data_IF_012830849397
#
_entry.id   IF_012830849397
#
_cell.length_a   1.000
_cell.length_b   1.000
_cell.length_c   1.000
_cell.angle_alpha   90.00
_cell.angle_beta   90.00
_cell.angle_gamma   90.00
#
_symmetry.space_group_name_H-M   'P 1'
#
loop_
_entity.id
_entity.type
_entity.pdbx_description
1 polymer ?
#
# COMPACT_ATOMS: atom_id res chain seq x y z
N UNK A 1 10.82 72.59 57.62
CA UNK A 1 10.59 73.26 56.20
C UNK A 1 9.03 72.91 56.13
N UNK A 2 8.41 73.89 56.52
CA UNK A 2 6.50 73.85 56.29
C UNK A 2 6.20 74.14 55.28
N UNK A 3 5.53 72.91 54.51
CA UNK A 3 4.39 72.96 53.40
C UNK A 3 3.14 73.62 54.01
N UNK A 4 2.71 74.55 53.57
CA UNK A 4 1.11 75.49 54.44
C UNK A 4 0.17 74.91 52.58
N UNK A 5 -0.45 73.98 52.91
CA UNK A 5 -2.06 73.66 52.17
C UNK A 5 -2.74 74.72 52.00
N UNK A 6 -2.64 75.79 50.73
CA UNK A 6 -3.76 76.48 50.81
C UNK A 6 -5.43 76.23 49.86
N UNK A 7 -6.12 75.71 51.03
CA UNK A 7 -7.32 75.37 50.02
C UNK A 7 -8.09 76.64 48.87
N UNK A 8 -7.94 76.30 48.06
CA UNK A 8 -8.68 77.16 47.29
C UNK A 8 -10.11 76.65 47.53
N UNK A 9 -10.93 77.75 48.14
CA UNK A 9 -12.57 77.59 47.62
C UNK A 9 -12.57 78.43 46.51
N UNK A 10 -13.39 77.46 45.60
CA UNK A 10 -14.22 77.74 45.15
C UNK A 10 -15.76 78.06 44.87
N UNK A 11 -16.14 79.38 44.85
CA UNK A 11 -16.97 79.13 45.30
C UNK A 11 -18.21 79.76 43.73
N UNK A 12 -18.87 78.80 43.19
CA UNK A 12 -19.91 79.03 42.43
C UNK A 12 -21.04 79.60 42.52
N UNK A 13 -21.41 80.98 41.72
CA UNK A 13 -22.61 81.08 41.97
C UNK A 13 -23.75 80.94 41.00
N UNK A 14 -24.82 79.93 42.02
CA UNK A 14 -25.72 79.41 41.30
C UNK A 14 -26.66 80.40 41.11
N UNK A 15 -26.78 81.33 40.16
CA UNK A 15 -27.78 82.37 39.73
C UNK A 15 -28.82 81.02 39.32
N UNK A 16 -30.12 80.88 40.18
CA UNK A 16 -31.14 80.53 39.61
C UNK A 16 -31.77 81.30 39.42
N UNK A 17 -31.85 81.18 37.60
CA UNK A 17 -32.65 82.05 36.56
C UNK A 17 -33.90 81.10 36.93
N UNK A 18 -35.11 81.87 36.13
CA UNK A 18 -36.81 81.61 36.82
C UNK A 18 -36.43 80.17 35.59
N UNK A 19 -36.78 79.07 36.29
CA UNK A 19 -37.14 78.08 35.61
C UNK A 19 -38.34 78.09 34.48
N UNK A 20 -38.06 78.51 33.40
CA UNK A 20 -38.81 78.15 32.59
C UNK A 20 -39.23 76.84 32.44
N UNK A 21 -40.51 76.59 32.13
CA UNK A 21 -40.97 74.95 32.36
C UNK A 21 -40.38 74.70 31.05
N UNK A 22 -39.17 73.95 31.45
CA UNK A 22 -38.28 72.86 30.68
C UNK A 22 -39.06 71.17 30.36
N UNK A 23 -40.10 71.30 31.33
CA UNK A 23 -40.32 70.04 31.87
C UNK A 23 -40.95 68.95 30.50
N UNK A 24 -41.35 69.63 29.20
CA UNK A 24 -41.44 69.50 27.85
C UNK A 24 -40.33 68.78 27.30
N UNK A 25 -38.81 69.51 27.29
CA UNK A 25 -37.87 69.56 26.63
C UNK A 25 -37.02 68.22 27.18
N UNK A 26 -36.76 67.89 28.51
CA UNK A 26 -36.97 66.62 29.29
C UNK A 26 -37.24 65.35 28.75
N UNK A 27 -38.66 65.72 28.56
CA UNK A 27 -39.09 64.21 27.76
C UNK A 27 -39.06 63.69 26.72
N UNK A 28 -38.58 64.96 25.92
CA UNK A 28 -38.29 64.59 24.46
C UNK A 28 -36.83 63.78 24.20
N UNK A 29 -35.71 64.47 25.38
CA UNK A 29 -34.80 63.98 24.91
C UNK A 29 -34.57 62.70 25.43
N UNK A 30 -35.62 62.57 26.88
CA UNK A 30 -35.60 61.20 27.22
C UNK A 30 -35.63 60.00 26.02
N UNK A 31 -36.68 60.50 25.84
CA UNK A 31 -37.14 59.82 24.21
C UNK A 31 -36.28 59.56 23.46
N UNK A 32 -35.42 60.64 23.58
CA UNK A 32 -35.13 60.32 21.98
C UNK A 32 -33.60 59.77 22.37
N UNK A 33 -33.15 59.65 23.74
CA UNK A 33 -31.79 59.01 24.29
C UNK A 33 -32.39 57.14 24.21
N UNK A 34 -33.38 56.95 24.65
CA UNK A 34 -34.20 55.98 24.58
C UNK A 34 -34.37 55.28 23.44
N UNK A 35 -35.07 56.10 22.31
CA UNK A 35 -34.98 55.29 21.09
C UNK A 35 -33.49 55.51 20.60
N UNK A 36 -32.43 55.92 20.80
CA UNK A 36 -30.99 55.71 20.19
C UNK A 36 -30.50 54.16 21.17
N UNK A 37 -30.59 54.24 21.92
CA UNK A 37 -30.43 52.96 23.09
C UNK A 37 -30.97 51.98 22.61
N UNK A 38 -31.96 51.92 22.12
CA UNK A 38 -32.82 51.04 21.31
C UNK A 38 -32.35 50.69 20.36
N UNK A 39 -32.17 51.51 19.62
CA UNK A 39 -31.27 50.88 17.89
C UNK A 39 -30.41 50.56 18.37
N UNK A 40 -29.10 51.10 19.23
CA UNK A 40 -28.44 50.46 19.12
C UNK A 40 -27.72 48.96 20.02
N UNK A 41 -28.76 48.96 21.05
CA UNK A 41 -29.29 47.29 21.67
C UNK A 41 -29.73 46.32 20.33
N UNK A 42 -30.49 46.76 19.64
CA UNK A 42 -31.28 46.17 18.45
C UNK A 42 -29.93 46.04 17.61
N UNK A 43 -28.85 47.00 17.06
CA UNK A 43 -27.71 46.24 16.38
C UNK A 43 -26.66 45.74 17.29
N UNK A 44 -26.27 45.65 18.14
CA UNK A 44 -25.38 44.77 18.82
C UNK A 44 -25.73 43.48 19.26
N UNK A 45 -27.15 43.42 19.05
CA UNK A 45 -28.20 41.95 19.34
C UNK A 45 -27.89 40.99 17.53
N UNK A 46 -28.42 41.91 16.82
CA UNK A 46 -27.78 41.57 15.46
C UNK A 46 -26.17 41.33 15.04
N UNK A 47 -25.43 42.08 15.36
CA UNK A 47 -23.99 41.79 15.12
C UNK A 47 -23.66 40.71 15.81
N UNK A 48 -23.90 40.48 17.40
CA UNK A 48 -24.14 39.12 18.10
C UNK A 48 -24.14 37.96 17.45
N UNK A 49 -25.55 38.02 17.04
CA UNK A 49 -26.27 37.04 16.04
C UNK A 49 -25.40 36.28 15.03
N UNK A 50 -25.20 37.75 14.24
CA UNK A 50 -24.31 37.37 13.22
C UNK A 50 -23.20 36.61 13.26
N UNK A 51 -21.84 37.40 14.62
CA UNK A 51 -20.95 36.20 14.86
C UNK A 51 -21.21 34.91 15.25
N UNK A 52 -22.48 34.85 16.39
CA UNK A 52 -23.04 33.26 16.83
C UNK A 52 -22.45 32.36 15.51
N UNK A 53 -23.55 33.03 14.46
CA UNK A 53 -23.58 32.34 13.07
C UNK A 53 -22.22 31.84 12.77
N UNK A 54 -21.88 32.77 12.36
CA UNK A 54 -20.16 32.60 11.90
C UNK A 54 -19.15 31.57 12.71
N UNK A 55 -19.23 31.84 13.69
CA UNK A 55 -18.48 30.52 14.76
C UNK A 55 -19.00 29.26 14.74
N UNK A 56 -20.21 29.16 14.36
CA UNK A 56 -21.05 27.78 14.42
C UNK A 56 -20.78 27.07 13.18
N UNK A 57 -20.91 28.22 12.30
CA UNK A 57 -20.30 27.52 10.70
C UNK A 57 -19.19 27.02 10.70
N UNK A 58 -18.15 28.07 11.34
CA UNK A 58 -16.39 27.50 11.24
C UNK A 58 -16.26 26.22 12.25
N UNK A 59 -16.91 26.18 13.36
CA UNK A 59 -17.00 24.92 14.05
C UNK A 59 -17.47 23.77 13.30
N UNK A 60 -18.57 23.88 12.20
CA UNK A 60 -19.07 22.67 11.77
C UNK A 60 -18.33 22.02 10.10
N UNK A 61 -17.51 23.57 9.65
CA UNK A 61 -16.57 23.44 8.87
C UNK A 61 -15.48 22.30 9.17
N UNK A 62 -14.49 22.60 10.56
CA UNK A 62 -13.44 22.27 11.14
C UNK A 62 -13.70 20.52 11.40
N UNK A 63 -15.01 20.69 12.00
CA UNK A 63 -15.71 18.73 12.33
C UNK A 63 -15.52 18.21 11.09
N UNK A 64 -16.96 18.86 10.03
CA UNK A 64 -16.66 18.27 8.51
C UNK A 64 -15.18 17.96 8.39
N UNK A 65 -14.46 18.98 8.08
CA UNK A 65 -12.59 18.48 7.75
C UNK A 65 -12.33 17.50 8.67
N UNK A 66 -12.65 17.27 9.74
CA UNK A 66 -11.51 16.46 10.65
C UNK A 66 -12.19 14.71 10.45
N UNK A 67 -13.93 14.98 10.00
CA UNK A 67 -14.21 13.54 9.74
C UNK A 67 -13.63 12.94 8.23
N UNK A 68 -13.52 14.19 7.30
CA UNK A 68 -12.86 14.12 5.98
C UNK A 68 -10.83 13.01 6.30
N UNK A 69 -10.55 13.66 7.29
CA UNK A 69 -9.65 13.22 7.49
C UNK A 69 -9.59 11.98 8.40
N UNK A 70 -10.22 11.87 9.45
CA UNK A 70 -10.88 10.39 9.36
C UNK A 70 -11.19 8.97 8.63
N UNK A 71 -11.78 9.68 7.52
CA UNK A 71 -11.79 8.69 6.21
C UNK A 71 -10.61 8.23 5.46
N UNK A 72 -9.61 9.61 5.68
CA UNK A 72 -8.15 9.25 4.83
C UNK A 72 -7.50 8.40 5.73
N UNK A 73 -7.77 8.24 6.98
CA UNK A 73 -7.24 7.67 7.88
C UNK A 73 -7.61 5.81 7.70
N UNK A 74 -9.00 6.17 7.76
CA UNK A 74 -9.71 4.46 7.63
C UNK A 74 -9.39 3.74 5.96
N UNK A 75 -9.04 4.87 5.19
CA UNK A 75 -8.73 4.18 4.07
C UNK A 75 -7.47 3.66 3.94
N UNK A 76 -6.51 4.16 4.78
CA UNK A 76 -5.01 4.69 4.86
C UNK A 76 -4.93 3.05 5.79
N UNK A 77 -5.57 2.54 6.84
CA UNK A 77 -5.79 1.37 7.50
C UNK A 77 -6.16 0.07 6.64
N UNK A 78 -7.48 0.44 5.79
CA UNK A 78 -7.89 -0.85 4.98
C UNK A 78 -6.54 -0.94 4.02
N UNK A 79 -5.94 0.28 3.09
CA UNK A 79 -4.86 -0.37 2.19
C UNK A 79 -3.69 -0.96 2.44
N UNK A 80 -3.71 -1.13 3.79
CA UNK A 80 -2.07 -1.47 4.84
C UNK A 80 -2.44 -2.93 4.70
N UNK A 81 -3.98 -3.43 4.54
CA UNK A 81 -4.40 -5.42 5.18
C UNK A 81 -4.86 -5.53 3.78
N UNK A 82 -5.44 -4.79 2.59
CA UNK A 82 -6.14 -5.10 1.51
C UNK A 82 -5.66 -5.04 0.11
N UNK A 83 -5.44 -6.41 -0.66
CA UNK A 83 -4.71 -5.86 -2.54
C UNK A 83 -5.37 -4.74 -2.87
N UNK A 84 -4.52 -3.93 -3.76
CA UNK A 84 -4.93 -3.05 -4.28
C UNK A 84 -6.04 -2.91 -5.52
N UNK A 85 -5.67 -4.31 -6.44
CA UNK A 85 -6.90 -4.55 -7.39
C UNK A 85 -8.23 -4.98 -7.17
N UNK A 86 -8.42 -5.74 -5.59
CA UNK A 86 -9.53 -5.93 -4.70
C UNK A 86 -10.25 -4.49 -4.36
N UNK A 87 -9.33 -3.37 -3.86
CA UNK A 87 -9.88 -2.20 -3.33
C UNK A 87 -10.42 -1.41 -4.99
N UNK A 88 -9.69 -1.17 -6.12
CA UNK A 88 -10.02 -0.16 -7.08
C UNK A 88 -11.19 -1.43 -7.60
N UNK A 89 -11.35 -2.23 -7.84
CA UNK A 89 -12.63 -3.34 -8.30
C UNK A 89 -13.95 -2.89 -7.72
N UNK A 90 -13.65 -2.16 -6.35
CA UNK A 90 -14.93 -1.46 -6.03
C UNK A 90 -15.84 -2.70 -5.40
N UNK A 91 -15.28 -3.90 -4.60
CA UNK A 91 -15.93 -4.90 -4.06
C UNK A 91 -15.59 -5.42 -2.79
N UNK A 92 -14.97 -4.71 -1.96
CA UNK A 92 -14.48 -4.10 -0.83
C UNK A 92 -15.27 -3.32 -0.27
N UNK A 93 -16.13 -4.03 1.00
CA UNK A 93 -16.83 -2.93 1.58
C UNK A 93 -16.60 -2.33 2.85
N UNK A 94 -14.78 -2.57 2.76
CA UNK A 94 -14.10 -2.16 4.12
C UNK A 94 -14.20 -0.37 4.10
N UNK A 95 -14.76 0.25 3.16
CA UNK A 95 -14.89 1.63 2.76
C UNK A 95 -16.14 1.87 2.87
N UNK A 96 -17.15 1.16 3.19
CA UNK A 96 -18.36 1.32 2.94
C UNK A 96 -19.14 1.21 1.39
N UNK A 97 -18.17 0.43 0.46
CA UNK A 97 -18.83 0.30 -0.51
C UNK A 97 -19.62 1.55 -1.40
N UNK A 98 -18.96 2.82 -0.43
CA UNK A 98 -19.93 3.98 -1.53
C UNK A 98 -20.66 4.42 -0.18
N UNK A 99 -20.98 3.76 0.76
CA UNK A 99 -22.11 4.26 1.47
C UNK A 99 -21.38 4.77 3.12
N UNK A 100 -22.08 6.19 3.16
CA UNK A 100 -21.87 6.75 4.06
C UNK A 100 -21.09 5.72 5.71
N UNK A 101 -20.22 6.29 6.62
CA UNK A 101 -19.64 5.72 7.52
C UNK A 101 -19.72 7.15 8.43
N UNK A 102 -20.96 6.34 9.69
CA UNK A 102 -21.46 7.61 10.52
C UNK A 102 -20.53 7.64 11.77
N UNK A 103 -20.38 8.33 12.45
CA UNK A 103 -18.84 9.19 13.04
C UNK A 103 -18.97 10.64 13.53
N UNK A 104 -19.57 10.52 15.36
CA UNK A 104 -19.51 11.57 15.86
C UNK A 104 -20.61 13.21 15.28
N UNK A 105 -21.83 12.24 14.91
CA UNK A 105 -22.78 12.92 14.26
C UNK A 105 -22.42 13.68 12.95
N UNK A 106 -22.10 13.00 12.16
CA UNK A 106 -21.58 13.19 10.86
C UNK A 106 -21.02 11.96 10.35
N UNK A 107 -20.88 12.32 9.01
CA UNK A 107 -20.26 11.16 8.18
C UNK A 107 -19.68 11.47 7.30
N UNK A 108 -18.74 10.46 6.90
CA UNK A 108 -18.01 10.34 5.74
C UNK A 108 -17.94 9.28 4.62
N UNK A 109 -17.89 9.37 3.34
CA UNK A 109 -17.76 8.44 2.31
C UNK A 109 -16.30 8.65 1.92
N UNK A 110 -15.93 6.95 1.64
CA UNK A 110 -14.46 6.91 0.82
C UNK A 110 -14.47 6.42 -0.60
N UNK A 111 -13.79 7.30 -1.31
CA UNK A 111 -12.96 6.62 -2.89
C UNK A 111 -11.91 6.50 -3.25
N UNK A 112 -11.72 5.57 -3.46
CA UNK A 112 -10.14 4.91 -3.87
C UNK A 112 -10.30 4.86 -5.12
N UNK A 113 -9.38 5.44 -6.09
CA UNK A 113 -9.19 5.65 -7.83
C UNK A 113 -7.78 5.18 -7.99
N UNK A 114 -7.42 4.77 -9.04
CA UNK A 114 -5.97 4.51 -9.52
C UNK A 114 -5.68 5.97 -10.20
N UNK A 115 -4.30 6.15 -10.10
CA UNK A 115 -4.00 7.66 -10.42
C UNK A 115 -3.76 7.78 -12.05
N UNK A 116 -4.69 7.42 -12.32
CA UNK A 116 -4.48 7.52 -14.35
C UNK A 116 -4.94 9.16 -15.08
N UNK A 117 -4.29 8.99 -16.29
CA UNK A 117 -4.67 10.57 -16.76
C UNK A 117 -6.10 10.97 -17.04
N UNK A 118 -7.20 9.88 -16.76
CA UNK A 118 -8.69 9.90 -16.47
C UNK A 118 -8.64 10.88 -15.77
N UNK A 119 -8.31 10.35 -14.23
CA UNK A 119 -8.28 10.80 -12.88
C UNK A 119 -7.22 12.15 -13.11
N UNK A 120 -6.82 12.94 -13.86
CA UNK A 120 -5.88 14.43 -13.97
C UNK A 120 -4.31 14.14 -13.48
N UNK A 121 -3.39 12.85 -13.83
CA UNK A 121 -2.35 12.65 -13.81
C UNK A 121 -1.58 12.61 -15.35
N UNK A 122 -0.48 13.25 -15.15
CA UNK A 122 0.61 13.25 -14.02
C UNK A 122 0.13 14.39 -13.18
N UNK A 123 0.54 14.34 -12.06
CA UNK A 123 0.61 15.89 -10.81
C UNK A 123 1.83 16.21 -10.31
N UNK A 124 2.07 17.07 -10.43
CA UNK A 124 3.87 17.34 -9.95
C UNK A 124 4.65 16.15 -10.38
N UNK A 125 5.52 15.88 -9.43
CA UNK A 125 5.83 14.38 -9.88
C UNK A 125 5.88 13.42 -9.39
N UNK A 126 4.59 13.07 -9.19
CA UNK A 126 3.71 11.62 -9.43
C UNK A 126 2.99 11.75 -11.00
N UNK A 127 3.92 10.77 -11.46
CA UNK A 127 3.39 9.91 -12.44
C UNK A 127 1.90 9.29 -12.92
N UNK A 128 1.47 9.29 -14.24
CA UNK A 128 0.53 8.50 -14.19
C UNK A 128 0.79 7.26 -14.10
N UNK A 129 -0.32 6.12 -13.68
CA UNK A 129 -0.13 4.96 -14.08
C UNK A 129 -0.25 4.38 -15.22
N UNK A 130 1.19 3.78 -15.04
CA UNK A 130 1.33 2.83 -17.23
C UNK A 130 0.72 1.98 -17.85
N UNK A 131 -0.51 1.32 -16.71
CA UNK A 131 -1.49 0.28 -16.82
C UNK A 131 -2.99 1.42 -17.83
N UNK A 132 -2.94 2.64 -17.50
CA UNK A 132 -3.72 3.37 -17.45
C UNK A 132 -5.40 2.69 -17.46
N UNK A 133 -4.90 2.40 -15.93
CA UNK A 133 -6.55 1.05 -16.20
C UNK A 133 -6.94 1.81 -14.62
N UNK A 134 -8.47 2.11 -14.69
CA UNK A 134 -8.80 2.42 -13.43
C UNK A 134 -9.06 1.14 -12.46
N UNK A 135 -8.90 0.09 -13.05
CA UNK A 135 -9.06 -1.14 -12.12
C UNK A 135 -7.51 -2.12 -12.21
N UNK A 136 -7.06 -1.94 -12.80
CA UNK A 136 -5.11 -2.15 -12.35
C UNK A 136 -4.52 -0.95 -12.36
N UNK A 137 -3.55 -1.07 -11.71
CA UNK A 137 -3.00 -0.87 -10.39
C UNK A 137 -1.26 -1.29 -10.94
N UNK A 138 -0.33 -0.67 -11.67
CA UNK A 138 0.71 -0.82 -12.04
C UNK A 138 1.91 -0.28 -11.22
N UNK A 139 1.74 0.71 -10.40
CA UNK A 139 2.55 1.58 -9.60
C UNK A 139 2.45 1.62 -7.92
N UNK A 140 1.39 1.07 -7.23
CA UNK A 140 1.25 0.83 -6.33
C UNK A 140 1.06 2.55 -5.80
N UNK A 141 0.00 3.42 -6.29
CA UNK A 141 -0.04 4.49 -6.38
C UNK A 141 -1.85 4.78 -6.38
N UNK A 142 -2.08 5.31 -5.18
CA UNK A 142 -3.84 5.32 -5.31
C UNK A 142 -4.36 6.77 -5.22
N UNK A 143 -5.51 6.97 -5.26
CA UNK A 143 -5.79 8.44 -5.25
C UNK A 143 -7.00 7.88 -4.20
N UNK A 144 -7.22 8.48 -3.15
CA UNK A 144 -8.24 8.46 -1.57
C UNK A 144 -8.47 9.40 -1.56
N UNK A 145 -9.95 9.45 -1.87
CA UNK A 145 -10.50 10.71 -2.04
C UNK A 145 -11.91 10.84 -0.85
N UNK A 146 -11.61 11.49 0.25
CA UNK A 146 -12.65 11.63 1.31
C UNK A 146 -13.55 12.49 1.29
N UNK A 147 -14.78 12.24 1.57
CA UNK A 147 -16.22 13.56 1.68
C UNK A 147 -16.64 13.03 2.74
N UNK A 148 -16.64 14.30 3.32
CA UNK A 148 -17.45 14.42 4.95
C UNK A 148 -18.45 14.97 4.93
N UNK A 149 -19.85 14.68 5.43
CA UNK A 149 -20.47 15.70 6.00
C UNK A 149 -20.97 16.12 7.55
N UNK A 150 -21.22 17.35 8.06
CA UNK A 150 -21.73 17.39 9.23
C UNK A 150 -22.62 18.60 9.61
N UNK A 151 -23.89 18.55 9.73
CA UNK A 151 -24.86 19.57 9.56
C UNK A 151 -25.04 19.98 8.28
N UNK A 152 -24.48 21.13 7.99
CA UNK A 152 -24.29 22.07 6.51
C UNK A 152 -23.25 22.40 5.81
N UNK A 153 -22.35 21.65 6.46
CA UNK A 153 -20.97 21.82 6.24
C UNK A 153 -20.38 20.38 5.19
N UNK A 154 -20.09 20.85 4.22
CA UNK A 154 -19.17 19.69 3.57
C UNK A 154 -18.29 19.29 3.56
N UNK A 155 -17.06 18.86 3.24
CA UNK A 155 -15.66 19.11 3.31
C UNK A 155 -15.22 17.22 2.37
N UNK A 156 -14.21 18.58 1.43
CA UNK A 156 -13.42 16.87 0.77
C UNK A 156 -11.83 17.09 1.11
N UNK A 157 -11.32 15.87 1.54
CA UNK A 157 -9.95 16.06 1.37
C UNK A 157 -9.55 14.84 0.36
N UNK A 158 -8.61 15.31 -0.63
CA UNK A 158 -7.87 14.29 -1.49
C UNK A 158 -6.38 13.94 -1.11
N UNK A 159 -6.18 12.44 -0.97
CA UNK A 159 -4.65 12.00 -0.62
C UNK A 159 -4.09 11.51 -2.00
N UNK A 160 -3.23 11.41 -2.27
CA UNK A 160 -2.53 10.36 -3.25
C UNK A 160 -1.47 9.43 -2.17
N UNK A 161 -2.04 8.21 -1.86
CA UNK A 161 -0.70 7.47 -1.37
C UNK A 161 -0.08 6.10 -1.93
N UNK A 162 1.17 5.94 -1.88
CA UNK A 162 1.53 4.86 -2.42
C UNK A 162 1.64 3.93 -1.24
N UNK A 163 1.52 2.61 -1.26
CA UNK A 163 1.18 1.52 -0.87
C UNK A 163 2.66 0.59 -1.16
N UNK A 164 3.49 0.91 -0.38
CA UNK A 164 4.71 0.30 -0.18
C UNK A 164 4.37 -1.64 -0.22
N UNK A 165 4.66 -2.13 -1.55
CA UNK A 165 4.81 -3.65 -1.20
C UNK A 165 5.46 -4.37 -0.15
N UNK A 166 5.08 -4.76 0.59
CA UNK A 166 6.14 -5.43 1.86
C UNK A 166 6.87 -6.76 1.00
N UNK A 167 6.16 -7.41 0.02
CA UNK A 167 6.62 -8.27 -1.01
C UNK A 167 7.28 -7.85 -2.17
N UNK A 168 8.84 -7.38 -2.19
CA UNK A 168 9.55 -6.69 -3.57
C UNK A 168 9.58 -7.30 -5.20
N UNK A 169 9.01 -6.52 -5.92
CA UNK A 169 8.79 -7.03 -7.19
C UNK A 169 9.95 -8.17 -7.45
N UNK A 170 9.32 -9.43 -7.89
CA UNK A 170 10.43 -10.49 -8.42
C UNK A 170 10.96 -9.91 -9.86
N UNK A 171 12.23 -9.87 -9.75
CA UNK A 171 12.92 -8.66 -11.27
C UNK A 171 13.11 -10.33 -12.34
N UNK A 172 12.52 -11.37 -12.19
CA UNK A 172 12.87 -12.57 -13.28
C UNK A 172 12.04 -13.35 -13.28
N UNK A 173 11.76 -14.38 -14.07
CA UNK A 173 11.43 -15.55 -14.22
C UNK A 173 12.01 -17.01 -13.37
N UNK A 174 13.14 -16.51 -13.16
CA UNK A 174 14.20 -17.42 -12.38
C UNK A 174 15.16 -16.14 -11.70
N UNK A 175 14.92 -16.15 -10.41
CA UNK A 175 15.99 -15.05 -9.50
C UNK A 175 16.72 -15.98 -8.81
N UNK A 176 18.32 -16.01 -9.35
CA UNK A 176 19.04 -16.34 -8.13
C UNK A 176 20.02 -15.24 -7.39
N UNK A 177 19.88 -15.66 -6.15
CA UNK A 177 20.52 -14.35 -5.79
C UNK A 177 21.58 -15.20 -4.21
N UNK A 178 22.98 -15.35 -4.98
CA UNK A 178 24.03 -15.70 -4.14
C UNK A 178 25.05 -15.09 -3.67
N UNK A 179 26.31 -15.38 -3.50
CA UNK A 179 28.06 -14.81 -2.83
C UNK A 179 28.61 -15.33 -4.53
N UNK A 180 28.16 -16.65 -4.53
CA UNK A 180 29.00 -17.52 -5.62
C UNK A 180 28.64 -17.76 -6.39
N UNK A 181 29.05 -18.90 -7.57
CA UNK A 181 28.19 -18.63 -9.01
C UNK A 181 27.17 -19.18 -9.03
N UNK A 182 25.90 -18.16 -10.01
CA UNK A 182 24.96 -19.07 -10.45
C UNK A 182 24.98 -19.92 -11.83
N UNK A 183 24.15 -20.88 -11.51
CA UNK A 183 24.20 -21.99 -12.52
C UNK A 183 23.11 -21.98 -13.22
N UNK A 184 22.55 -21.99 -14.21
CA UNK A 184 20.94 -22.11 -14.63
C UNK A 184 21.03 -23.53 -15.97
N UNK A 185 20.51 -24.60 -15.41
CA UNK A 185 20.55 -25.68 -16.51
C UNK A 185 18.90 -25.93 -17.50
N UNK A 186 18.76 -25.58 -18.71
CA UNK A 186 17.55 -25.30 -18.62
C UNK A 186 17.28 -26.25 -20.34
N UNK A 187 16.73 -27.75 -20.36
CA UNK A 187 15.86 -28.17 -21.14
C UNK A 187 14.59 -28.19 -21.15
N UNK A 188 13.97 -27.23 -20.46
CA UNK A 188 12.73 -26.64 -20.67
C UNK A 188 12.66 -25.13 -21.81
N UNK A 189 11.32 -24.44 -21.09
CA UNK A 189 11.28 -22.88 -20.98
C UNK A 189 11.25 -22.43 -20.14
N UNK A 190 11.67 -21.10 -20.10
CA UNK A 190 12.13 -20.11 -18.91
C UNK A 190 11.60 -18.84 -19.88
N UNK A 191 10.01 -18.00 -19.68
CA UNK A 191 9.94 -17.01 -20.01
C UNK A 191 9.76 -15.61 -18.99
N UNK A 192 10.20 -14.49 -19.32
CA UNK A 192 10.06 -13.25 -18.07
C UNK A 192 8.83 -12.53 -18.97
N UNK A 193 8.56 -12.33 -20.27
CA UNK A 193 7.33 -12.03 -20.53
C UNK A 193 6.24 -12.18 -19.34
N UNK A 194 5.68 -11.39 -19.31
CA UNK A 194 4.31 -11.30 -18.30
C UNK A 194 3.03 -12.12 -18.69
N UNK A 195 2.98 -13.29 -18.59
CA UNK A 195 1.84 -14.10 -18.85
C UNK A 195 0.56 -13.43 -19.08
N UNK A 196 0.19 -12.57 -17.59
CA UNK A 196 -1.02 -12.12 -17.42
C UNK A 196 -1.10 -10.73 -18.10
N UNK A 197 -0.11 -10.52 -18.73
CA UNK A 197 -0.07 -8.58 -19.67
C UNK A 197 -0.70 -7.65 -18.69
N UNK A 198 -0.58 -8.01 -17.99
CA UNK A 198 -1.08 -6.88 -16.74
C UNK A 198 0.26 -5.86 -16.37
N UNK A 199 1.57 -6.19 -16.05
CA UNK A 199 2.92 -5.88 -15.93
C UNK A 199 3.55 -5.95 -16.75
N UNK A 200 5.02 -5.25 -16.54
CA UNK A 200 6.22 -4.88 -17.28
C UNK A 200 6.88 -6.32 -17.18
N UNK A 201 7.71 -7.02 -18.72
CA UNK A 201 8.14 -7.60 -18.61
C UNK A 201 9.42 -7.85 -17.57
N UNK A 202 9.91 -9.01 -17.45
CA UNK A 202 10.77 -9.15 -16.32
C UNK A 202 12.02 -9.99 -17.63
N UNK A 203 13.19 -10.03 -16.67
CA UNK A 203 13.98 -10.99 -16.92
C UNK A 203 13.67 -12.63 -17.33
N UNK A 204 14.08 -13.28 -17.84
CA UNK A 204 13.76 -14.16 -17.87
C UNK A 204 14.70 -15.10 -16.83
N UNK A 205 15.82 -15.06 -16.73
CA UNK A 205 16.78 -14.59 -15.55
C UNK A 205 17.75 -13.56 -14.83
N UNK A 206 17.29 -13.65 -13.83
CA UNK A 206 17.85 -12.38 -13.13
C UNK A 206 19.18 -13.13 -11.76
N UNK A 207 19.94 -12.75 -11.96
CA UNK A 207 20.88 -12.96 -11.24
C UNK A 207 21.99 -12.05 -9.68
N UNK A 208 22.13 -12.24 -9.36
CA UNK A 208 23.36 -11.62 -8.58
C UNK A 208 24.23 -11.90 -8.01
N UNK A 209 25.63 -11.88 -8.21
CA UNK A 209 26.94 -12.79 -8.38
C UNK A 209 27.57 -12.77 -9.45
N UNK A 210 28.61 -13.89 -9.50
CA UNK A 210 29.95 -13.81 -10.56
C UNK A 210 29.06 -14.72 -11.67
N UNK A 211 29.69 -14.98 -12.96
CA UNK A 211 29.68 -15.66 -14.09
C UNK A 211 28.35 -16.38 -13.65
N UNK A 212 27.26 -16.36 -14.67
CA UNK A 212 26.31 -17.32 -14.75
C UNK A 212 26.42 -17.99 -16.06
N UNK A 213 26.48 -19.39 -15.91
CA UNK A 213 26.41 -20.70 -16.68
C UNK A 213 24.78 -20.61 -17.01
N UNK A 214 24.75 -20.28 -18.17
CA UNK A 214 22.92 -20.84 -19.01
C UNK A 214 23.68 -21.69 -19.96
N UNK A 215 22.98 -23.45 -19.67
CA UNK A 215 22.60 -23.96 -20.76
C UNK A 215 21.62 -24.62 -21.51
N UNK A 216 21.49 -24.12 -22.43
CA UNK A 216 20.24 -24.58 -23.15
C UNK A 216 19.37 -22.78 -23.85
N UNK A 217 18.37 -23.23 -24.55
CA UNK A 217 18.46 -21.77 -25.46
C UNK A 217 17.01 -21.33 -25.33
N UNK A 218 16.56 -21.44 -23.98
CA UNK A 218 14.69 -21.24 -24.26
C UNK A 218 14.38 -20.44 -23.40
N UNK A 219 15.63 -19.43 -22.47
CA UNK A 219 15.26 -18.54 -21.89
C UNK A 219 14.82 -17.16 -23.08
N UNK A 220 13.46 -16.57 -22.44
CA UNK A 220 13.54 -15.36 -22.94
C UNK A 220 12.84 -14.27 -22.29
N UNK A 221 12.63 -13.02 -22.48
CA UNK A 221 12.24 -12.19 -21.68
C UNK A 221 12.73 -10.66 -22.01
N UNK A 222 12.85 -9.84 -21.50
CA UNK A 222 13.05 -8.57 -21.49
C UNK A 222 13.83 -8.05 -20.42
N UNK A 223 15.18 -7.73 -20.54
CA UNK A 223 16.15 -9.19 -21.20
C UNK A 223 15.90 -10.51 -20.98
N UNK A 224 16.78 -11.44 -21.77
CA UNK A 224 16.40 -12.89 -21.43
C UNK A 224 17.57 -13.19 -20.60
N UNK A 225 18.20 -12.67 -20.11
CA UNK A 225 19.14 -12.71 -18.76
C UNK A 225 19.99 -11.07 -18.48
N UNK A 226 19.62 -10.56 -17.27
CA UNK A 226 19.98 -9.41 -16.44
C UNK A 226 20.54 -9.89 -14.83
N UNK A 227 21.55 -9.03 -14.48
CA UNK A 227 22.16 -8.74 -13.58
C UNK A 227 21.79 -7.52 -12.82
N UNK A 228 22.05 -8.05 -11.75
CA UNK A 228 21.18 -6.79 -10.27
C UNK A 228 22.41 -5.82 -10.91
N UNK A 229 21.22 -4.40 -10.81
CA UNK A 229 21.97 -3.02 -10.92
C UNK A 229 21.05 -2.10 -9.90
N UNK A 230 22.00 -1.62 -9.09
CA UNK A 230 21.65 -0.35 -7.91
C UNK A 230 20.57 0.91 -8.40
N UNK A 231 20.96 0.90 -9.78
CA UNK A 231 20.13 1.99 -10.21
C UNK A 231 18.54 1.45 -10.72
N UNK A 232 18.19 0.22 -10.87
CA UNK A 232 16.93 -0.22 -11.57
C UNK A 232 16.54 -1.19 -10.20
N UNK A 233 17.17 -2.19 -9.82
CA UNK A 233 16.48 -3.16 -8.76
C UNK A 233 16.51 -2.50 -7.19
N UNK A 234 15.76 -3.59 -6.30
CA UNK A 234 15.54 -2.96 -5.54
C UNK A 234 16.45 -3.55 -4.59
N UNK A 235 17.13 -3.17 -3.68
CA UNK A 235 18.61 -3.24 -2.85
C UNK A 235 18.47 -4.84 -2.43
N UNK A 236 17.52 -4.98 -1.55
CA UNK A 236 17.27 -6.22 -1.12
C UNK A 236 17.70 -7.49 -2.24
N UNK A 237 17.62 -7.78 -3.11
CA UNK A 237 18.00 -8.34 -4.71
C UNK A 237 19.61 -8.38 -4.84
N UNK A 238 20.33 -7.20 -3.79
CA UNK A 238 22.06 -7.62 -4.07
C UNK A 238 22.22 -8.21 -2.61
N UNK A 239 21.26 -8.71 -1.41
CA UNK A 239 21.97 -8.38 -0.10
C UNK A 239 21.16 -10.62 -0.17
N UNK A 240 21.71 -11.32 -0.39
CA UNK A 240 21.78 -12.49 -0.47
C UNK A 240 21.33 -12.57 1.56
N UNK A 241 21.49 -12.11 2.25
CA UNK A 241 21.20 -12.46 3.39
C UNK A 241 19.70 -12.17 3.93
N UNK A 242 19.50 -10.65 2.94
CA UNK A 242 18.27 -9.80 3.47
C UNK A 242 17.08 -10.88 2.63
N UNK A 243 17.65 -11.75 1.35
CA UNK A 243 16.63 -12.82 0.74
C UNK A 243 16.44 -13.75 1.70
N UNK A 244 17.61 -14.35 2.25
CA UNK A 244 17.16 -15.71 3.36
C UNK A 244 16.72 -15.16 4.32
N UNK A 245 16.58 -14.28 4.81
CA UNK A 245 16.07 -13.69 5.66
C UNK A 245 14.37 -13.46 6.04
N UNK A 246 14.17 -12.94 4.34
CA UNK A 246 12.79 -13.21 3.77
C UNK A 246 12.08 -14.37 4.01
N UNK A 247 12.84 -15.46 3.46
CA UNK A 247 12.49 -17.02 3.33
C UNK A 247 11.99 -17.63 4.50
N UNK A 248 13.38 -17.18 5.89
CA UNK A 248 13.39 -17.44 6.85
C UNK A 248 11.78 -17.34 7.56
N UNK A 249 11.94 -16.07 6.92
CA UNK A 249 10.28 -14.99 7.86
C UNK A 249 9.24 -16.33 7.42
N UNK A 250 8.89 -16.27 6.11
CA UNK A 250 8.03 -17.06 5.31
C UNK A 250 8.17 -18.54 6.26
N UNK A 251 9.06 -19.19 6.47
CA UNK A 251 9.03 -20.56 6.65
C UNK A 251 8.98 -20.61 8.67
N UNK A 252 8.86 -19.78 8.86
CA UNK A 252 8.45 -19.82 10.43
C UNK A 252 7.08 -18.88 10.88
N UNK A 253 5.98 -18.67 9.70
CA UNK A 253 4.80 -18.01 9.42
C UNK A 253 4.04 -19.11 10.40
N UNK A 254 3.43 -19.01 11.69
CA UNK A 254 2.33 -19.37 11.84
C UNK A 254 1.20 -20.17 11.44
N UNK A 255 0.91 -19.75 10.10
CA UNK A 255 0.23 -20.12 9.18
C UNK A 255 1.07 -21.09 8.04
N UNK A 256 2.25 -21.19 8.15
CA UNK A 256 2.85 -21.91 7.36
C UNK A 256 2.63 -23.61 7.25
N UNK A 257 2.17 -24.31 6.27
CA UNK A 257 2.38 -25.77 6.41
C UNK A 257 3.18 -26.55 5.54
N UNK A 258 4.19 -26.94 7.37
CA UNK A 258 5.47 -27.97 7.49
C UNK A 258 5.35 -29.25 6.96
N UNK A 259 6.09 -29.55 5.85
CA UNK A 259 5.59 -31.13 5.43
C UNK A 259 6.87 -32.12 5.31
N UNK A 260 7.02 -33.10 5.96
CA UNK A 260 8.71 -33.37 5.94
C UNK A 260 8.08 -35.07 5.10
N UNK A 261 9.03 -35.01 4.55
CA UNK A 261 9.43 -36.17 3.52
C UNK A 261 9.13 -36.12 2.09
N UNK A 262 9.92 -37.48 1.29
CA UNK A 262 9.87 -37.79 0.31
C UNK A 262 8.67 -37.79 -0.94
N UNK A 263 7.61 -37.86 -0.64
CA UNK A 263 6.51 -37.34 -1.84
C UNK A 263 5.97 -36.08 -1.30
N UNK A 264 5.62 -35.79 -2.90
CA UNK A 264 5.54 -34.17 -2.60
C UNK A 264 4.23 -33.90 -1.81
N UNK A 265 4.44 -32.98 -0.85
CA UNK A 265 2.15 -32.41 -0.88
C UNK A 265 1.38 -32.13 -1.89
N UNK A 266 0.30 -32.57 -1.43
CA UNK A 266 -0.93 -32.81 -2.77
C UNK A 266 -1.91 -31.49 -2.47
N UNK A 267 -1.50 -30.78 -1.45
CA UNK A 267 -2.29 -29.75 -0.84
C UNK A 267 -1.48 -28.69 -0.77
N UNK A 268 -1.52 -27.81 -2.19
CA UNK A 268 -0.47 -26.35 -2.23
C UNK A 268 -0.94 -25.18 -1.82
N UNK A 269 -2.53 -25.32 -1.39
CA UNK A 269 -3.13 -23.73 -1.45
C UNK A 269 -4.10 -24.23 -2.56
N UNK A 270 -5.53 -23.38 -2.60
CA UNK A 270 -6.31 -23.20 -3.24
C UNK A 270 -5.95 -21.87 -3.98
N UNK A 271 -6.66 -21.51 -5.27
CA UNK A 271 -6.93 -20.14 -5.77
C UNK A 271 -7.34 -18.97 -4.91
N UNK A 272 -8.58 -19.83 -3.81
CA UNK A 272 -9.30 -18.87 -2.76
C UNK A 272 -8.57 -18.75 -1.76
N UNK A 273 -7.73 -19.96 -1.22
CA UNK A 273 -7.20 -19.66 0.06
C UNK A 273 -5.56 -20.11 -0.38
N UNK A 274 -4.61 -19.34 -1.10
CA UNK A 274 -3.19 -19.88 -1.14
C UNK A 274 -2.43 -19.83 0.28
N UNK A 275 -1.08 -20.40 0.42
CA UNK A 275 -1.18 -21.02 1.05
C UNK A 275 0.66 -20.60 0.86
N UNK A 276 1.65 -20.55 2.47
CA UNK A 276 2.82 -20.94 2.32
C UNK A 276 2.70 -22.38 2.80
N UNK A 277 3.77 -23.17 2.02
CA UNK A 277 4.25 -24.64 2.07
C UNK A 277 5.83 -24.72 2.45
N UNK A 278 5.96 -25.57 3.30
CA UNK A 278 7.79 -25.37 3.47
C UNK A 278 7.29 -27.29 3.32
N UNK A 279 8.02 -27.22 2.30
CA UNK A 279 8.61 -28.99 2.03
C UNK A 279 10.24 -29.67 2.29
N UNK A 280 10.42 -30.08 2.88
CA UNK A 280 11.32 -30.48 3.67
C UNK A 280 11.72 -32.09 3.63
N UNK A 281 12.61 -32.78 2.14
CA UNK A 281 12.58 -33.98 1.68
C UNK A 281 13.38 -34.55 2.59
N UNK A 282 13.79 -35.71 2.71
CA UNK A 282 14.29 -36.19 3.50
C UNK A 282 15.52 -37.26 2.39
N UNK A 283 15.20 -37.25 1.08
CA UNK A 283 16.28 -37.38 0.30
C UNK A 283 16.36 -36.44 -0.76
N UNK A 284 17.11 -36.85 -1.88
CA UNK A 284 17.44 -35.72 -2.58
C UNK A 284 16.98 -35.96 -4.00
N UNK A 285 16.69 -37.40 -3.57
CA UNK A 285 16.12 -38.07 -5.18
C UNK A 285 14.20 -37.92 -4.74
N UNK A 286 13.69 -37.22 -4.67
CA UNK A 286 12.34 -37.10 -4.68
C UNK A 286 11.54 -37.25 -5.86
N UNK A 287 10.71 -38.35 -5.65
CA UNK A 287 9.38 -38.35 -6.55
C UNK A 287 9.34 -39.10 -7.72
N UNK A 288 9.66 -40.00 -7.81
CA UNK A 288 9.09 -40.73 -8.95
C UNK A 288 8.11 -41.39 -8.16
N UNK A 289 6.94 -40.99 -9.45
CA UNK A 289 5.56 -41.58 -9.61
C UNK A 289 4.29 -40.59 -8.74
N UNK A 290 4.44 -39.37 -8.36
CA UNK A 290 3.38 -39.53 -7.07
C UNK A 290 2.47 -38.51 -8.45
N UNK A 291 1.41 -38.55 -8.33
CA UNK A 291 0.34 -37.28 -8.57
C UNK A 291 0.17 -36.34 -9.19
N UNK A 292 -0.42 -35.94 -10.09
CA UNK A 292 -0.47 -34.25 -10.60
C UNK A 292 -0.56 -33.47 -9.41
N UNK A 293 -0.13 -32.50 -9.16
CA UNK A 293 -0.43 -31.63 -8.26
C UNK A 293 -1.01 -29.84 -8.81
N UNK A 294 -1.80 -29.84 -7.86
CA UNK A 294 -2.37 -27.81 -8.75
C UNK A 294 -2.12 -27.48 -7.14
N UNK A 295 -0.83 -25.65 -7.34
CA UNK A 295 -1.04 -25.38 -6.09
C UNK A 295 -1.16 -24.03 -6.35
N UNK A 296 -1.42 -23.04 -5.46
CA UNK A 296 -1.15 -21.82 -5.28
C UNK A 296 -0.60 -20.79 -3.99
N UNK A 297 0.18 -20.17 -4.27
CA UNK A 297 0.85 -19.65 -3.09
C UNK A 297 2.30 -19.76 -3.41
N UNK A 298 3.50 -19.60 -2.02
CA UNK A 298 4.65 -20.28 -1.78
C UNK A 298 4.79 -21.43 -1.42
N UNK A 299 5.81 -22.09 -2.56
CA UNK A 299 6.08 -23.07 -2.10
C UNK A 299 8.31 -23.28 -1.73
N UNK A 300 8.13 -23.30 -0.45
CA UNK A 300 9.34 -23.39 -0.49
C UNK A 300 10.01 -25.26 -0.08
N UNK A 301 10.91 -25.39 -0.63
CA UNK A 301 11.76 -26.60 -0.83
C UNK A 301 13.06 -26.69 -0.54
N UNK A 302 13.18 -26.93 0.88
CA UNK A 302 14.26 -27.42 2.01
C UNK A 302 15.16 -28.40 1.20
N UNK A 303 16.74 -28.09 1.33
CA UNK A 303 17.43 -29.05 0.45
C UNK A 303 17.84 -28.88 -0.81
N UNK A 304 18.50 -29.79 -1.10
CA UNK A 304 18.71 -30.50 -1.98
C UNK A 304 17.07 -31.22 -2.86
N UNK A 305 16.77 -30.66 -4.01
CA UNK A 305 15.40 -31.08 -4.15
C UNK A 305 15.35 -31.73 -5.68
N UNK A 306 15.05 -32.48 -6.24
CA UNK A 306 14.74 -32.58 -7.96
C UNK A 306 13.18 -33.43 -7.83
N UNK A 307 12.50 -32.47 -8.65
CA UNK A 307 11.09 -32.36 -8.59
C UNK A 307 10.42 -33.24 -10.06
N UNK A 308 10.16 -34.30 -9.95
CA UNK A 308 9.97 -35.11 -11.20
C UNK A 308 8.28 -35.23 -11.31
N UNK A 309 7.68 -34.78 -10.43
CA UNK A 309 6.17 -34.98 -10.72
C UNK A 309 5.70 -33.76 -11.42
N UNK A 310 4.46 -34.06 -12.30
CA UNK A 310 3.34 -33.05 -13.26
C UNK A 310 2.55 -32.45 -12.13
N UNK A 311 3.05 -31.26 -12.56
CA UNK A 311 2.48 -30.31 -11.79
C UNK A 311 1.65 -28.71 -12.54
N UNK A 312 1.19 -28.09 -11.98
CA UNK A 312 0.43 -26.63 -12.19
C UNK A 312 0.63 -26.10 -11.05
N UNK A 313 1.61 -24.73 -11.17
CA UNK A 313 2.05 -23.99 -9.72
C UNK A 313 1.76 -22.87 -10.11
N UNK A 314 0.56 -21.89 -9.18
CA UNK A 314 0.50 -20.34 -9.24
C UNK A 314 1.09 -19.82 -8.39
N UNK A 315 2.36 -18.71 -8.25
CA UNK A 315 2.53 -18.49 -7.49
C UNK A 315 4.06 -18.33 -7.26
N UNK A 316 5.28 -18.78 -6.42
CA UNK A 316 6.43 -18.69 -5.97
C UNK A 316 7.19 -19.93 -5.73
N UNK A 317 7.97 -20.65 -6.46
CA UNK A 317 8.61 -21.83 -6.13
C UNK A 317 10.07 -20.90 -5.24
N UNK A 318 10.57 -21.15 -4.00
CA UNK A 318 11.62 -21.33 -3.63
C UNK A 318 12.45 -22.53 -3.23
N UNK A 319 13.71 -22.81 -4.12
CA UNK A 319 14.44 -23.16 -3.52
C UNK A 319 15.63 -22.89 -1.87
N UNK A 320 15.63 -23.36 -0.95
CA UNK A 320 16.40 -22.56 0.67
C UNK A 320 17.25 -23.68 0.76
N UNK A 321 18.17 -23.26 1.27
CA UNK A 321 19.64 -24.20 1.32
C UNK A 321 20.01 -25.04 1.00
N UNK A 322 19.91 -25.50 -0.23
CA UNK A 322 20.41 -26.51 -1.06
C UNK A 322 21.34 -25.70 -1.93
N UNK A 323 22.10 -26.89 -2.36
CA UNK A 323 22.84 -26.58 -3.52
C UNK A 323 22.36 -26.72 -4.96
N UNK A 324 21.49 -27.59 -4.93
CA UNK A 324 20.89 -27.65 -6.68
C UNK A 324 19.69 -27.84 -6.07
N UNK A 325 18.57 -27.23 -6.82
CA UNK A 325 17.16 -27.67 -7.32
C UNK A 325 16.76 -27.77 -8.56
N UNK A 326 16.62 -29.05 -9.02
CA UNK A 326 15.78 -29.37 -10.31
C UNK A 326 14.65 -29.30 -10.49
N UNK A 327 13.87 -29.02 -11.45
CA UNK A 327 12.36 -29.08 -11.93
C UNK A 327 12.85 -30.01 -13.34
N UNK A 328 12.50 -31.20 -13.33
CA UNK A 328 12.64 -32.13 -13.92
C UNK A 328 11.78 -33.38 -14.18
N UNK A 329 10.73 -32.95 -14.53
CA UNK A 329 9.49 -33.81 -15.36
C UNK A 329 9.38 -34.19 -16.35
N UNK A 330 8.67 -34.92 -17.03
CA UNK A 330 8.06 -35.13 -18.30
C UNK A 330 7.01 -34.03 -18.53
N UNK A 331 7.06 -34.14 -19.72
CA UNK A 331 5.54 -33.36 -20.31
C UNK A 331 4.58 -32.50 -18.97
N UNK A 332 4.38 -31.63 -19.14
CA UNK A 332 3.33 -31.21 -18.40
C UNK A 332 3.83 -30.46 -17.01
N UNK A 333 4.74 -29.92 -16.54
CA UNK A 333 4.96 -28.96 -15.38
C UNK A 333 4.70 -27.54 -16.16
N UNK A 334 4.21 -26.86 -15.25
CA UNK A 334 3.68 -25.86 -15.39
C UNK A 334 3.64 -24.41 -14.24
N UNK A 335 5.13 -23.87 -14.41
CA UNK A 335 4.88 -22.63 -13.49
C UNK A 335 4.36 -20.88 -13.77
N UNK A 336 3.24 -20.78 -13.29
CA UNK A 336 2.45 -19.27 -13.19
C UNK A 336 3.22 -18.42 -12.25
N UNK A 337 4.17 -18.09 -12.38
CA UNK A 337 4.74 -16.84 -11.40
C UNK A 337 6.21 -17.07 -11.66
N UNK A 338 7.09 -17.65 -10.61
CA UNK A 338 8.67 -17.29 -10.75
C UNK A 338 9.22 -18.28 -9.57
N UNK A 339 10.33 -18.45 -10.08
CA UNK A 339 11.51 -19.50 -8.95
C UNK A 339 12.65 -18.34 -8.28
N UNK A 340 12.56 -18.75 -7.36
CA UNK A 340 13.59 -17.81 -6.20
C UNK A 340 14.68 -18.94 -5.34
N UNK A 341 16.00 -18.74 -6.12
CA UNK A 341 16.91 -19.56 -5.45
C UNK A 341 17.50 -18.70 -4.21
N UNK A 342 17.33 -19.11 -2.64
CA UNK A 342 17.90 -18.40 -1.73
C UNK A 342 18.56 -19.10 -1.02
N UNK A 343 20.04 -18.88 -1.24
CA UNK A 343 21.01 -20.21 -0.56
C UNK A 343 21.45 -19.51 0.78
N UNK A 344 21.15 -20.00 1.93
CA UNK A 344 21.82 -19.76 2.79
C UNK A 344 23.23 -20.03 3.57
N UNK A 345 23.77 -20.51 2.48
CA UNK A 345 25.76 -21.13 2.68
C UNK A 345 26.19 -20.39 1.25
N UNK A 346 27.24 -19.11 1.50
CA UNK A 346 27.69 -18.84 0.68
C UNK A 346 29.08 -19.51 0.57
N UNK A 347 28.78 -20.73 0.07
CA UNK A 347 29.77 -22.06 -0.29
C UNK A 347 31.59 -20.87 -0.37
N UNK A 348 32.45 -20.91 0.33
CA UNK A 348 33.39 -20.10 0.04
C UNK A 348 34.04 -20.91 -0.96
N UNK A 349 34.19 -21.99 -0.94
CA UNK A 349 34.46 -23.16 -2.31
C UNK A 349 33.97 -22.26 -3.77
N UNK A 350 33.39 -21.80 -3.94
CA UNK A 350 33.04 -21.49 -5.14
C UNK A 350 31.98 -22.29 -5.95
N UNK A 351 31.19 -23.00 -5.43
CA UNK A 351 30.19 -24.31 -5.89
C UNK A 351 29.14 -22.89 -6.29
N UNK A 352 28.19 -23.40 -7.77
CA UNK A 352 27.11 -23.02 -7.99
C UNK A 352 25.79 -23.11 -7.26
N UNK A 353 25.02 -22.08 -7.38
CA UNK A 353 23.92 -22.11 -6.50
C UNK A 353 23.02 -22.63 -8.19
N UNK A 354 22.90 -24.09 -8.38
CA UNK A 354 22.55 -24.64 -9.66
C UNK A 354 20.61 -24.45 -9.42
N UNK A 355 20.02 -24.44 -10.36
CA UNK A 355 19.00 -24.29 -10.93
C UNK A 355 18.57 -24.79 -12.20
N UNK A 356 17.78 -26.16 -12.22
CA UNK A 356 17.56 -27.00 -13.41
C UNK A 356 16.08 -27.02 -13.39
N UNK A 357 15.38 -25.96 -14.77
CA UNK A 357 14.33 -26.19 -15.59
C UNK A 357 14.51 -27.47 -16.69
N UNK A 358 13.97 -28.70 -16.20
CA UNK A 358 14.40 -29.78 -17.73
C UNK A 358 13.13 -30.10 -17.93
N UNK A 359 13.32 -30.95 -19.11
CA UNK A 359 12.74 -32.28 -19.55
C UNK A 359 11.12 -31.32 -20.22
N UNK A 360 11.42 -30.31 -20.32
CA UNK A 360 9.83 -29.64 -20.94
C UNK A 360 8.69 -28.83 -20.47
N UNK A 361 9.89 -28.60 -19.02
CA UNK A 361 8.99 -27.98 -18.14
C UNK A 361 8.82 -26.46 -18.72
N UNK A 362 7.90 -25.68 -18.05
CA UNK A 362 7.59 -24.35 -18.49
C UNK A 362 7.41 -23.21 -17.22
N UNK A 363 8.58 -22.64 -17.08
CA UNK A 363 8.03 -21.06 -15.82
C UNK A 363 7.66 -20.01 -16.93
N UNK A 364 6.62 -19.53 -16.68
CA UNK A 364 6.01 -18.33 -17.39
C UNK A 364 6.39 -17.60 -16.31
N UNK A 365 6.83 -16.34 -15.91
CA UNK A 365 6.54 -15.18 -15.14
C UNK A 365 5.05 -14.47 -15.13
N UNK A 366 4.56 -14.62 -14.41
CA UNK A 366 3.12 -14.39 -14.49
C UNK A 366 2.97 -12.82 -13.10
N UNK A 367 2.78 -11.79 -13.39
CA UNK A 367 2.88 -10.67 -11.99
C UNK A 367 1.38 -11.28 -11.20
N UNK A 368 0.52 -11.22 -11.50
CA UNK A 368 -1.04 -11.58 -11.20
C UNK A 368 -0.99 -12.79 -10.61
N UNK A 369 -0.47 -13.82 -10.48
CA UNK A 369 -0.04 -14.89 -9.78
C UNK A 369 0.70 -14.51 -8.50
N UNK A 370 1.76 -13.86 -8.91
CA UNK A 370 2.86 -13.23 -7.85
C UNK A 370 1.84 -12.10 -6.80
N UNK A 371 1.19 -10.97 -7.66
CA UNK A 371 0.41 -10.29 -6.56
C UNK A 371 -0.83 -10.70 -5.66
N UNK A 372 -1.60 -11.96 -6.43
CA UNK A 372 -3.04 -12.67 -6.00
C UNK A 372 -2.17 -13.46 -5.08
N UNK A 373 -1.72 -14.20 -5.22
CA UNK A 373 -0.91 -15.11 -4.13
C UNK A 373 0.17 -15.49 -3.70
N UNK A 374 0.88 -14.26 -3.90
CA UNK A 374 2.46 -14.51 -3.17
C UNK A 374 2.60 -13.41 -1.95
N UNK A 375 2.03 -12.56 -2.87
CA UNK A 375 1.96 -10.87 -1.70
C UNK A 375 1.47 -10.81 -0.43
N UNK A 376 0.27 -11.54 -0.48
CA UNK A 376 -0.84 -11.44 1.13
C UNK A 376 -0.35 -12.33 1.40
N UNK A 377 0.77 -13.31 1.63
CA UNK A 377 1.53 -14.39 2.12
C UNK A 377 3.10 -13.76 2.22
N UNK A 378 3.65 -13.46 1.44
CA UNK A 378 5.05 -12.39 2.16
C UNK A 378 5.30 -12.02 2.89
N UNK A 379 4.21 -11.54 3.44
CA UNK A 379 4.60 -10.45 4.08
C UNK A 379 3.35 -9.82 4.82
N UNK A 380 2.46 -10.58 5.71
CA UNK A 380 1.64 -10.39 6.78
C UNK A 380 2.01 -9.47 7.31
N UNK A 381 2.60 -8.67 7.31
CA UNK A 381 2.87 -7.39 7.40
C UNK A 381 2.70 -5.96 6.47
N UNK A 382 1.20 -5.23 6.93
CA UNK A 382 0.93 -4.46 6.32
C UNK A 382 1.66 -3.66 5.53
N UNK A 383 1.57 -3.58 4.49
CA UNK A 383 2.65 -2.76 3.04
C UNK A 383 2.23 -0.92 3.66
N UNK A 384 3.68 -0.55 4.14
CA UNK A 384 3.91 0.44 4.50
C UNK A 384 2.85 1.60 3.71
N UNK A 385 2.16 2.21 3.80
CA UNK A 385 1.59 3.47 3.18
C UNK A 385 1.89 4.61 3.51
N UNK A 386 2.45 5.46 2.18
CA UNK A 386 3.23 6.40 2.32
C UNK A 386 2.39 7.69 1.68
N UNK A 387 2.06 8.75 2.36
CA UNK A 387 1.66 10.05 1.75
C UNK A 387 2.21 10.59 0.83
N UNK A 388 2.22 10.95 -0.41
CA UNK A 388 2.56 11.49 -1.25
C UNK A 388 2.32 12.78 -1.66
N UNK A 389 1.08 13.07 -2.13
CA UNK A 389 0.39 14.77 -1.64
C UNK A 389 -1.02 14.38 -0.91
N UNK A 390 -1.29 15.43 -0.47
CA UNK A 390 -2.57 15.78 0.46
C UNK A 390 -3.09 16.90 0.04
N UNK A 391 -3.98 17.09 -0.55
CA UNK A 391 -4.96 18.66 -0.74
C UNK A 391 -6.29 18.76 0.25
N UNK A 392 -6.75 19.55 0.38
CA UNK A 392 -8.39 20.09 0.57
C UNK A 392 -9.08 20.19 -0.71
N UNK A 393 -10.05 20.27 -0.80
CA UNK A 393 -11.18 20.85 -2.10
C UNK A 393 -11.91 21.40 -1.87
#
# INVERSE_FOLDING_TARGET
MGITNKKMRITLPWALGPVRDERGIALVIALLVSALLLLLGGHFMTASMTEKTIASNEVNVARAFYLAEAGIQHAKKGLETLPLPAVLNGTQSVFGGGNAVNLAGGSYTVQVTNNIAANGFPRGTIAADPSNSGTVDGDEIVVVTSTAAFRNSTQIVETVLQKSSSFPTIPGAVVQVSNGWNDLDVGGTISGFDESGTCTNQAGHFHRGKTVIIQGNTVTGNPAARKYDSALDNPMWDDPNAVVAMVEKWMNDPAAVKITGDTPPKDLGKKNKPQITVWDPTSTDTNQGAPKFEGYGILIMVGRVNLKTAFEFHGLIVAYGGKEMAIEGGNGQVLHGAILAANKDPNPSGEATEVGVLNGTKVNYNCDALKQYVEPLGGGGSGAVKVLSWRQR
#
